data_IF_180409961879
#
_entry.id   IF_180409961879
#
_cell.length_a   1.000
_cell.length_b   1.000
_cell.length_c   1.000
_cell.angle_alpha   90.00
_cell.angle_beta   90.00
_cell.angle_gamma   90.00
#
_symmetry.space_group_name_H-M   'P 1'
#
loop_
_entity.id
_entity.type
_entity.pdbx_description
1 polymer ?
#
# COMPACT_ATOMS: atom_id res chain seq x y z
N UNK A 1 2.85 17.51 0.47
CA UNK A 1 3.71 16.33 0.25
C UNK A 1 4.82 16.87 0.91
N UNK A 2 5.63 16.31 2.19
CA UNK A 2 6.81 16.88 2.66
C UNK A 2 8.00 16.70 1.67
N UNK A 3 9.03 17.47 2.34
CA UNK A 3 10.28 16.95 1.34
C UNK A 3 10.73 16.08 1.43
N UNK A 4 11.08 15.29 2.63
CA UNK A 4 11.32 13.86 2.33
C UNK A 4 10.50 13.09 1.39
N UNK A 5 9.14 12.96 1.31
CA UNK A 5 8.32 12.46 0.17
C UNK A 5 8.65 12.82 -1.57
N UNK A 6 9.08 14.15 -1.61
CA UNK A 6 9.96 14.26 -2.74
C UNK A 6 11.00 13.66 -3.39
N UNK A 7 11.79 13.68 -2.34
CA UNK A 7 12.96 12.78 -2.25
C UNK A 7 12.95 11.47 -2.48
N UNK A 8 12.11 10.99 -1.69
CA UNK A 8 12.29 9.32 -1.83
C UNK A 8 11.13 9.10 -3.43
N UNK A 9 10.63 9.65 -3.59
CA UNK A 9 9.29 10.02 -4.73
C UNK A 9 10.29 10.07 -6.64
N UNK A 10 10.94 10.65 -5.94
CA UNK A 10 12.43 11.19 -7.34
C UNK A 10 13.35 10.25 -7.66
N UNK A 11 12.95 9.00 -6.51
CA UNK A 11 14.21 8.15 -6.58
C UNK A 11 14.03 7.44 -8.32
N UNK A 12 15.07 6.56 -8.73
CA UNK A 12 14.52 5.62 -9.89
C UNK A 12 15.12 4.25 -10.14
N UNK A 13 15.97 3.83 -8.84
CA UNK A 13 16.21 2.77 -8.28
C UNK A 13 14.91 1.50 -8.10
N UNK A 14 14.77 0.56 -8.33
CA UNK A 14 13.62 -0.40 -8.32
C UNK A 14 14.10 -1.02 -6.79
N UNK A 15 13.70 -0.86 -5.93
CA UNK A 15 13.47 -1.92 -4.98
C UNK A 15 12.54 -2.68 -4.55
N UNK A 16 12.82 -4.03 -4.82
CA UNK A 16 11.58 -5.28 -4.49
C UNK A 16 11.72 -5.67 -3.30
N UNK A 17 10.41 -5.15 -2.74
CA UNK A 17 10.25 -5.95 -1.30
C UNK A 17 9.78 -7.03 -1.29
N UNK A 18 9.94 -7.95 -0.80
CA UNK A 18 9.12 -9.47 -0.95
C UNK A 18 9.23 -9.60 0.69
N UNK A 19 7.76 -9.80 0.79
CA UNK A 19 7.19 -9.36 2.24
C UNK A 19 6.36 -10.96 3.00
N UNK A 20 7.45 -11.79 3.25
CA UNK A 20 6.76 -13.11 3.99
C UNK A 20 6.31 -12.86 5.54
N UNK A 21 5.67 -13.22 6.37
CA UNK A 21 5.30 -13.13 7.76
C UNK A 21 5.61 -14.87 7.90
N UNK A 22 6.87 -15.26 8.51
CA UNK A 22 7.22 -16.28 8.93
C UNK A 22 6.32 -17.27 9.35
N UNK A 23 4.98 -16.92 9.83
CA UNK A 23 4.13 -17.88 11.01
C UNK A 23 2.94 -17.96 10.00
N UNK A 24 2.91 -17.06 8.24
CA UNK A 24 1.66 -17.67 7.73
C UNK A 24 1.53 -17.79 6.23
N UNK A 25 0.84 -18.28 5.58
CA UNK A 25 0.87 -18.82 4.42
C UNK A 25 0.49 -18.05 3.17
N UNK A 26 0.39 -16.67 3.42
CA UNK A 26 0.03 -15.64 2.58
C UNK A 26 1.17 -14.75 2.79
N UNK A 27 1.96 -14.54 0.78
CA UNK A 27 2.78 -13.62 0.97
C UNK A 27 2.41 -12.31 -0.29
N UNK A 28 2.32 -11.18 0.39
CA UNK A 28 2.39 -10.03 -0.56
C UNK A 28 3.33 -9.06 -1.14
N UNK A 29 3.90 -9.35 -2.36
CA UNK A 29 4.99 -9.16 -3.52
C UNK A 29 4.27 -7.28 -3.73
N UNK A 30 4.84 -6.52 -3.14
CA UNK A 30 5.31 -5.25 -3.54
C UNK A 30 6.53 -4.73 -4.33
N UNK A 31 6.20 -4.23 -5.58
CA UNK A 31 7.68 -3.59 -6.66
C UNK A 31 7.25 -2.04 -6.94
N UNK A 32 7.76 -1.27 -5.74
CA UNK A 32 7.51 -0.13 -6.10
C UNK A 32 8.41 0.67 -5.88
N UNK A 33 9.00 1.65 -6.64
CA UNK A 33 10.24 2.38 -6.71
C UNK A 33 10.53 2.98 -5.43
N UNK A 34 11.32 3.34 -4.36
CA UNK A 34 11.23 3.98 -2.94
C UNK A 34 9.79 3.74 -2.04
N UNK A 35 9.31 2.49 -2.59
CA UNK A 35 8.16 2.49 -1.50
C UNK A 35 9.11 1.42 -0.21
N UNK A 36 9.95 0.96 -0.02
CA UNK A 36 11.21 0.33 1.13
C UNK A 36 10.99 1.45 1.63
N UNK A 37 12.42 2.55 1.36
CA UNK A 37 12.49 3.88 2.14
C UNK A 37 11.50 4.35 2.65
N UNK A 38 10.39 4.54 1.87
CA UNK A 38 9.40 5.40 2.68
C UNK A 38 8.53 4.92 3.53
N UNK A 39 8.31 3.67 3.68
CA UNK A 39 8.10 2.33 4.93
C UNK A 39 8.96 2.31 5.77
N UNK A 40 10.56 2.56 5.88
CA UNK A 40 10.85 2.82 6.55
C UNK A 40 11.40 3.88 7.53
N UNK A 41 11.18 5.25 6.35
CA UNK A 41 11.62 6.60 7.16
C UNK A 41 10.43 7.46 7.44
N UNK A 42 9.27 7.44 6.65
CA UNK A 42 8.05 7.76 6.56
C UNK A 42 6.81 7.43 7.14
N UNK A 43 6.22 6.10 7.02
CA UNK A 43 5.41 5.16 7.46
C UNK A 43 5.44 5.25 9.01
N UNK A 44 4.29 5.08 9.22
CA UNK A 44 4.09 5.63 11.26
C UNK A 44 4.66 3.89 11.52
N UNK A 45 5.45 4.19 12.40
CA UNK A 45 6.10 3.18 13.09
C UNK A 45 4.80 1.73 13.26
N UNK A 46 5.53 0.49 13.56
CA UNK A 46 4.58 -1.13 13.88
C UNK A 46 3.99 -0.46 15.36
N UNK A 47 3.12 -1.12 15.46
CA UNK A 47 2.05 -0.77 16.94
C UNK A 47 1.47 0.37 16.36
N UNK A 48 1.77 1.58 15.71
CA UNK A 48 0.93 2.75 16.01
C UNK A 48 -0.29 2.31 15.56
N UNK A 49 -0.74 1.51 14.25
CA UNK A 49 -2.10 1.22 14.10
C UNK A 49 -2.09 -0.15 14.71
N UNK A 50 -3.92 -0.64 14.92
CA UNK A 50 -4.13 -1.48 15.26
C UNK A 50 -4.40 -2.12 13.89
N UNK A 51 -4.25 -3.82 13.84
CA UNK A 51 -4.64 -4.61 13.20
C UNK A 51 -6.30 -4.26 12.40
N UNK A 52 -6.93 -4.81 13.50
CA UNK A 52 -8.49 -4.37 12.93
C UNK A 52 -8.44 -2.81 12.13
N UNK A 53 -8.03 -2.04 12.56
CA UNK A 53 -7.62 -0.54 11.86
C UNK A 53 -7.69 -0.68 10.70
N UNK A 54 -6.42 -1.47 10.16
CA UNK A 54 -5.78 -1.60 8.76
C UNK A 54 -6.26 -2.53 7.89
N UNK A 55 -7.17 -3.27 8.53
CA UNK A 55 -8.07 -4.57 8.09
C UNK A 55 -9.08 -3.70 7.35
N UNK A 56 -9.70 -2.81 7.98
CA UNK A 56 -11.11 -2.04 7.69
C UNK A 56 -10.76 -1.21 6.24
N UNK A 57 -9.72 -0.56 6.37
CA UNK A 57 -8.92 0.05 5.45
C UNK A 57 -8.14 -0.52 4.13
N UNK A 58 -7.90 -1.75 4.34
CA UNK A 58 -7.11 -2.46 3.08
C UNK A 58 -8.47 -2.68 2.62
N UNK A 59 -9.44 -3.00 3.66
CA UNK A 59 -10.75 -4.21 2.43
C UNK A 59 -11.84 -2.82 1.35
N UNK A 60 -11.11 -1.72 2.00
CA UNK A 60 -12.11 -0.65 1.14
C UNK A 60 -10.62 -0.21 -0.07
N UNK A 61 -9.71 0.04 0.51
CA UNK A 61 -8.79 0.41 -0.67
C UNK A 61 -8.30 -0.91 -1.51
N UNK A 62 -8.40 -2.11 -1.56
CA UNK A 62 -8.49 -3.40 -2.06
C UNK A 62 -9.43 -3.37 -3.05
N UNK A 63 -10.87 -3.19 -2.35
CA UNK A 63 -12.36 -2.73 -3.54
C UNK A 63 -12.10 -1.98 -4.46
N UNK A 64 -11.48 -0.43 -4.06
CA UNK A 64 -11.18 0.50 -5.29
C UNK A 64 -10.12 0.33 -6.35
N UNK A 65 -8.97 -0.15 -6.00
CA UNK A 65 -7.94 -0.95 -6.73
C UNK A 65 -8.86 -1.68 -7.22
N UNK A 66 -8.81 -2.56 -7.36
CA UNK A 66 -9.66 -3.78 -7.99
C UNK A 66 -10.66 -2.92 -9.38
N UNK A 67 -11.18 -2.67 -8.87
CA UNK A 67 -11.82 -1.83 -9.68
C UNK A 67 -11.31 -0.62 -10.65
N UNK A 68 -10.31 -0.15 -10.80
CA UNK A 68 -9.36 0.73 -11.36
C UNK A 68 -8.35 -0.07 -12.10
N UNK A 69 -7.94 -1.17 -11.75
CA UNK A 69 -7.39 -2.23 -12.71
C UNK A 69 -8.21 -2.88 -13.54
N UNK A 70 -9.52 -3.33 -13.65
CA UNK A 70 -10.95 -3.85 -14.27
C UNK A 70 -11.13 -2.28 -15.64
N UNK A 71 -10.66 -1.00 -15.36
CA UNK A 71 -10.93 -0.34 -15.99
C UNK A 71 -9.62 0.61 -17.20
N UNK A 72 -8.89 -0.05 -17.76
CA UNK A 72 -7.83 0.22 -18.19
C UNK A 72 -7.46 1.73 -19.14
N UNK A 73 -9.21 1.43 -19.69
CA UNK A 73 -9.60 2.89 -20.24
C UNK A 73 -9.69 4.36 -19.81
N UNK A 74 -10.02 4.12 -18.85
CA UNK A 74 -10.21 5.03 -17.46
C UNK A 74 -8.90 5.62 -16.35
N UNK A 75 -8.05 4.23 -16.52
CA UNK A 75 -6.86 4.64 -15.06
C UNK A 75 -5.63 4.25 -15.86
N UNK A 76 -4.82 4.95 -15.75
CA UNK A 76 -3.37 4.11 -15.95
C UNK A 76 -3.05 2.79 -15.79
N UNK A 77 -3.18 1.75 -16.25
CA UNK A 77 -2.67 0.26 -16.67
C UNK A 77 -1.12 0.49 -15.62
N UNK A 78 -0.13 1.36 -16.51
CA UNK A 78 1.15 1.48 -15.71
C UNK A 78 0.96 1.66 -13.94
N UNK A 79 0.06 2.39 -13.41
CA UNK A 79 0.12 2.46 -11.81
C UNK A 79 -0.60 1.32 -11.20
N UNK A 80 -2.41 1.06 -12.49
CA UNK A 80 -2.88 -0.07 -11.50
C UNK A 80 -2.65 -1.29 -12.31
N UNK A 81 -1.62 -2.46 -11.64
CA UNK A 81 -1.48 -3.20 -12.48
C UNK A 81 -1.94 -4.33 -12.31
N UNK A 82 -2.14 -5.47 -11.31
CA UNK A 82 -2.82 -6.23 -10.99
C UNK A 82 -3.92 -6.06 -10.14
N UNK A 83 -4.81 -7.10 -9.90
CA UNK A 83 -5.59 -7.39 -8.56
C UNK A 83 -5.20 -7.74 -7.41
N UNK A 84 -5.47 -7.14 -6.16
CA UNK A 84 -5.03 -7.88 -5.04
C UNK A 84 -6.39 -8.77 -4.76
N UNK A 85 -6.28 -9.75 -4.13
CA UNK A 85 -7.05 -11.58 -3.67
C UNK A 85 -6.83 -11.09 -2.19
N UNK A 86 -7.61 -10.35 -1.70
CA UNK A 86 -7.90 -10.00 -0.06
C UNK A 86 -8.92 -10.44 0.39
N UNK A 87 -9.16 -11.45 1.09
CA UNK A 87 -10.48 -11.91 2.00
C UNK A 87 -10.41 -11.69 3.50
N UNK A 88 -11.77 -10.65 3.43
CA UNK A 88 -11.98 -10.24 4.73
C UNK A 88 -12.05 -11.39 6.09
N UNK A 89 -12.23 -12.52 5.25
CA UNK A 89 -12.52 -13.41 6.62
C UNK A 89 -11.53 -14.11 6.96
N UNK A 90 -10.01 -13.54 6.40
CA UNK A 90 -8.73 -14.22 6.44
C UNK A 90 -7.88 -13.34 7.24
N UNK A 91 -7.83 -13.52 8.51
CA UNK A 91 -6.52 -13.37 9.53
C UNK A 91 -5.19 -13.18 8.41
N UNK A 92 -4.58 -12.32 7.73
CA UNK A 92 -3.55 -12.16 7.26
C UNK A 92 -2.52 -11.62 8.41
N UNK A 93 -2.41 -11.50 9.48
CA UNK A 93 -1.91 -11.02 10.46
C UNK A 93 -1.11 -9.53 10.06
N UNK A 94 -0.52 -8.71 10.99
CA UNK A 94 -0.32 -7.81 11.54
C UNK A 94 0.44 -7.34 10.57
N UNK A 95 1.43 -7.82 10.16
CA UNK A 95 2.33 -7.87 8.93
C UNK A 95 2.16 -7.31 8.06
N UNK A 96 1.48 -8.29 7.22
CA UNK A 96 0.97 -8.40 5.54
C UNK A 96 -0.12 -7.34 6.22
N UNK A 97 -1.00 -6.54 6.70
CA UNK A 97 -1.89 -5.60 6.44
C UNK A 97 -1.19 -4.36 7.23
N UNK A 98 -0.47 -4.55 7.57
CA UNK A 98 0.56 -3.26 8.07
C UNK A 98 0.99 -2.64 6.73
N UNK A 99 1.85 -3.68 6.18
CA UNK A 99 2.34 -3.02 4.89
C UNK A 99 1.82 -2.85 3.55
N UNK A 100 0.05 -3.41 3.27
CA UNK A 100 -0.68 -3.44 2.42
C UNK A 100 -1.35 -2.16 2.75
N UNK A 101 -1.45 -2.08 3.72
CA UNK A 101 -1.77 -0.49 4.22
C UNK A 101 -0.75 0.70 3.66
N UNK A 102 0.23 0.54 4.41
CA UNK A 102 1.07 1.71 3.87
C UNK A 102 1.31 1.74 2.43
N UNK A 103 1.43 0.84 1.73
CA UNK A 103 1.63 0.36 0.18
C UNK A 103 0.28 1.58 -0.17
N UNK A 104 -1.07 1.46 0.14
CA UNK A 104 -1.97 2.01 -0.56
C UNK A 104 -1.87 3.47 0.28
N UNK A 105 -0.94 4.07 1.26
CA UNK A 105 -0.96 5.15 1.84
C UNK A 105 0.07 6.03 0.48
N UNK A 106 1.21 5.14 0.62
CA UNK A 106 2.46 5.39 -0.53
C UNK A 106 1.70 5.68 -1.51
N UNK A 107 0.70 4.74 -2.47
CA UNK A 107 0.83 4.83 -4.02
C UNK A 107 -0.28 5.85 -3.76
N UNK A 108 -1.33 6.47 -3.01
CA UNK A 108 -2.41 7.70 -3.02
C UNK A 108 -1.52 8.66 -2.83
N UNK A 109 -0.29 9.06 -2.15
CA UNK A 109 0.12 10.35 -1.89
C UNK A 109 1.05 10.03 -3.28
N UNK A 110 1.66 9.11 -3.76
CA UNK A 110 3.37 9.17 -4.88
C UNK A 110 2.00 10.03 -6.14
N UNK A 111 0.64 8.76 -6.42
CA UNK A 111 0.18 9.34 -7.75
C UNK A 111 -1.16 10.14 -7.58
N UNK A 112 -0.98 10.95 -6.30
CA UNK A 112 -2.12 11.95 -5.97
C UNK A 112 -3.90 11.15 -6.49
N UNK A 113 -3.56 9.57 -5.87
CA UNK A 113 -4.91 8.48 -5.91
C UNK A 113 -6.02 8.89 -5.09
N UNK A 114 -6.92 8.62 -4.94
CA UNK A 114 -7.59 8.43 -3.68
C UNK A 114 -8.52 7.27 -3.80
N UNK A 115 -8.59 6.61 -3.55
CA UNK A 115 -8.96 5.11 -2.99
C UNK A 115 -9.57 5.04 -1.63
N UNK A 116 -10.30 5.59 -1.21
CA UNK A 116 -11.13 5.62 0.37
C UNK A 116 -11.79 7.17 0.59
N UNK A 117 -12.68 7.26 1.27
CA UNK A 117 -13.14 8.64 1.54
C UNK A 117 -12.04 9.87 2.66
N UNK A 118 -11.35 9.05 3.08
CA UNK A 118 -10.06 9.79 3.50
C UNK A 118 -8.84 9.84 3.19
N UNK A 119 -8.27 11.11 2.64
CA UNK A 119 -6.96 11.42 2.06
C UNK A 119 -5.93 11.16 3.61
N UNK A 120 -4.76 10.33 2.76
CA UNK A 120 -3.77 10.08 3.56
C UNK A 120 -3.43 11.02 4.42
N UNK A 121 -3.39 11.59 5.48
CA UNK A 121 -2.26 12.36 6.63
C UNK A 121 -1.60 11.74 7.23
N UNK A 122 -0.30 12.75 6.06
CA UNK A 122 1.05 11.98 7.35
C UNK A 122 1.27 13.03 7.97
N UNK A 123 2.00 13.05 9.10
CA UNK A 123 2.61 14.18 10.24
C UNK A 123 3.49 14.99 9.34
#
# INVERSE_FOLDING_TARGET
>A
MSEEEKEVFNQQDKDTISIKNDSLEYEIIILEIGFNTWLQSIAQPRGYYTQEFMENRNRIFVINWNQRVQQPLKYDPNIYQLQIFYDPNIDYGYEVNYQLYNFFIYFQRKYKQRLGPFAPRIK
#
